data_IF_761207986919
#
_entry.id   IF_761207986919
#
_cell.length_a   1.000
_cell.length_b   1.000
_cell.length_c   1.000
_cell.angle_alpha   90.00
_cell.angle_beta   90.00
_cell.angle_gamma   90.00
#
_symmetry.space_group_name_H-M   'P 1'
#
loop_
_entity.id
_entity.type
_entity.pdbx_description
1 polymer ?
#
# COMPACT_ATOMS: atom_id res chain seq x y z
N UNK A 1 -10.49 -8.71 3.90
CA UNK A 1 -11.42 -7.59 3.15
C UNK A 1 -9.88 -6.44 3.48
N UNK A 2 -9.66 -6.18 4.27
CA UNK A 2 -8.81 -4.56 4.76
C UNK A 2 -7.66 -4.59 3.32
N UNK A 3 -7.01 -5.62 2.73
CA UNK A 3 -5.96 -5.33 1.76
C UNK A 3 -6.39 -5.23 0.59
N UNK A 4 -7.94 -5.44 -0.11
CA UNK A 4 -8.67 -5.13 -1.17
C UNK A 4 -9.17 -3.24 -1.15
N UNK A 5 -9.00 -3.06 0.21
CA UNK A 5 -9.13 -1.67 0.46
C UNK A 5 -7.82 -0.89 -0.42
N UNK A 6 -6.76 -1.30 0.38
CA UNK A 6 -5.36 -0.53 -0.51
C UNK A 6 -5.28 -0.50 -1.81
N UNK A 7 -5.66 -1.20 -2.85
CA UNK A 7 -5.47 -0.77 -4.02
C UNK A 7 -6.57 0.24 -4.78
N UNK A 8 -7.58 0.13 -4.03
CA UNK A 8 -8.55 0.89 -3.64
C UNK A 8 -8.48 2.59 -3.36
N UNK A 9 -7.72 2.42 -2.47
CA UNK A 9 -6.67 3.62 -1.93
C UNK A 9 -5.89 4.69 -3.12
N UNK A 10 -4.91 3.69 -3.63
CA UNK A 10 -3.99 3.87 -4.29
C UNK A 10 -4.37 4.40 -6.40
N UNK A 11 -5.82 4.14 -6.18
CA UNK A 11 -6.54 4.36 -7.57
C UNK A 11 -7.35 5.89 -7.10
N UNK A 12 -8.09 5.87 -6.01
CA UNK A 12 -8.99 6.82 -5.69
C UNK A 12 -7.90 8.49 -5.84
N UNK A 13 -6.34 8.06 -5.36
CA UNK A 13 -5.27 8.91 -5.11
C UNK A 13 -5.32 9.27 -6.60
N UNK A 14 -5.00 8.17 -7.31
CA UNK A 14 -4.39 8.74 -8.95
C UNK A 14 -5.55 8.91 -9.32
N UNK A 15 -6.76 9.19 -9.47
CA UNK A 15 -8.08 10.03 -10.00
C UNK A 15 -8.11 11.61 -9.68
N UNK A 16 -6.78 12.27 -9.09
CA UNK A 16 -7.01 13.57 -8.50
C UNK A 16 -6.46 14.30 -9.76
N UNK A 17 -5.49 13.62 -10.71
CA UNK A 17 -5.34 14.31 -12.20
C UNK A 17 -6.14 14.21 -13.11
N UNK A 18 -6.97 13.40 -12.84
CA UNK A 18 -8.41 13.41 -13.96
C UNK A 18 -9.35 13.97 -13.77
N UNK A 19 -9.23 14.59 -12.71
CA UNK A 19 -10.79 15.95 -12.38
C UNK A 19 -9.54 17.26 -12.23
N UNK A 20 -10.09 17.41 -13.44
CA UNK A 20 -9.82 19.26 -13.98
C UNK A 20 -9.09 19.99 -12.94
N UNK A 21 -8.29 21.05 -13.36
CA UNK A 21 -7.47 22.12 -12.13
C UNK A 21 -8.80 22.93 -11.63
N UNK A 22 -9.75 22.70 -12.04
CA UNK A 22 -11.08 23.79 -11.43
C UNK A 22 -10.70 23.37 -9.32
N UNK A 23 -10.65 24.41 -8.60
CA UNK A 23 -10.91 23.92 -7.34
C UNK A 23 -11.92 23.66 -6.89
N UNK A 24 -12.11 22.15 -6.25
CA UNK A 24 -13.19 21.83 -5.91
C UNK A 24 -13.25 21.65 -4.16
N UNK A 25 -14.27 22.64 -3.58
CA UNK A 25 -14.20 22.58 -2.15
C UNK A 25 -13.60 24.11 -1.58
N UNK A 26 -12.57 24.66 -2.86
CA UNK A 26 -11.22 25.51 -2.32
C UNK A 26 -10.07 25.00 -2.30
N UNK A 27 -10.08 23.34 -2.61
CA UNK A 27 -8.90 23.17 -2.79
C UNK A 27 -8.32 22.61 -4.22
N UNK A 28 -7.04 22.50 -4.47
CA UNK A 28 -6.74 21.35 -5.82
C UNK A 28 -7.22 20.27 -5.72
N UNK A 29 -7.81 19.74 -6.91
CA UNK A 29 -8.38 18.56 -6.84
C UNK A 29 -7.64 17.31 -6.57
N UNK A 30 -6.05 17.33 -6.70
CA UNK A 30 -5.16 16.35 -6.35
C UNK A 30 -5.04 15.99 -5.02
N UNK A 31 -5.06 17.14 -3.65
CA UNK A 31 -4.78 17.44 -2.64
C UNK A 31 -6.06 17.03 -1.88
N UNK A 32 -7.21 17.21 -2.44
CA UNK A 32 -8.30 16.45 -2.00
C UNK A 32 -8.80 14.68 -2.34
N UNK A 33 -8.16 14.25 -3.55
CA UNK A 33 -7.86 12.86 -3.82
C UNK A 33 -7.13 12.00 -2.82
N UNK A 34 -6.12 13.15 -2.52
CA UNK A 34 -4.77 12.75 -1.73
C UNK A 34 -5.77 12.12 0.50
N UNK A 35 -6.29 13.37 0.42
CA UNK A 35 -6.63 13.35 1.98
C UNK A 35 -7.60 12.09 1.70
N UNK A 36 -8.64 12.06 0.82
CA UNK A 36 -9.57 10.78 0.55
C UNK A 36 -9.28 9.57 0.84
N UNK A 37 -7.87 9.21 -0.08
CA UNK A 37 -7.03 7.76 0.02
C UNK A 37 -6.37 7.75 1.06
N UNK A 38 -6.15 8.71 2.13
CA UNK A 38 -4.88 8.73 2.80
C UNK A 38 -6.63 8.06 4.31
N UNK A 39 -7.79 8.63 4.31
CA UNK A 39 -8.74 8.00 4.83
C UNK A 39 -9.27 6.43 4.85
N UNK A 40 -9.17 6.53 3.52
CA UNK A 40 -9.28 4.99 3.16
C UNK A 40 -7.99 4.20 3.34
N UNK A 41 -7.27 4.73 3.33
CA UNK A 41 -5.96 3.76 3.75
C UNK A 41 -5.74 3.47 5.58
N UNK A 42 -5.88 4.32 6.17
CA UNK A 42 -6.17 4.43 7.33
C UNK A 42 -6.98 3.49 8.05
N UNK A 43 -8.37 3.32 7.45
CA UNK A 43 -9.84 2.40 7.55
C UNK A 43 -9.13 1.07 7.52
N UNK A 44 -8.03 0.87 6.32
CA UNK A 44 -7.44 -0.42 6.12
C UNK A 44 -6.47 -0.74 6.92
N UNK A 45 -5.26 -0.28 7.20
CA UNK A 45 -4.59 -0.55 8.05
C UNK A 45 -4.98 -0.80 9.94
N UNK A 46 -6.20 -0.21 10.11
CA UNK A 46 -7.49 -0.38 11.07
C UNK A 46 -8.01 -1.87 11.23
N UNK A 47 -8.09 -2.39 10.30
CA UNK A 47 -8.45 -4.01 9.52
C UNK A 47 -7.55 -4.91 9.49
N UNK A 48 -6.36 -4.54 8.79
CA UNK A 48 -5.02 -5.49 8.64
C UNK A 48 -4.67 -5.86 9.90
N UNK A 49 -4.04 -4.56 10.39
CA UNK A 49 -3.26 -4.82 11.71
C UNK A 49 -3.20 -5.56 12.91
N UNK A 50 -4.95 -5.16 13.85
CA UNK A 50 -5.24 -6.51 14.91
C UNK A 50 -5.13 -8.28 14.30
N UNK A 51 -5.71 -8.17 13.40
CA UNK A 51 -5.90 -9.28 13.05
C UNK A 51 -4.53 -9.98 12.85
N UNK A 52 -3.48 -9.30 11.95
CA UNK A 52 -2.06 -9.91 11.72
C UNK A 52 -1.57 -10.07 12.86
N UNK A 53 -1.60 -9.31 13.96
CA UNK A 53 -0.62 -9.61 14.94
C UNK A 53 -1.88 -10.77 15.99
N UNK A 54 -3.16 -10.38 15.99
CA UNK A 54 -3.86 -11.93 16.84
C UNK A 54 -3.55 -13.30 16.06
N UNK A 55 -2.82 -13.24 14.64
CA UNK A 55 -2.54 -14.47 13.68
C UNK A 55 -1.10 -14.96 14.29
N UNK A 56 -0.31 -14.11 14.77
CA UNK A 56 0.84 -14.45 15.10
C UNK A 56 0.53 -14.56 16.85
N UNK A 57 -0.03 -14.26 18.01
CA UNK A 57 0.13 -14.61 19.38
C UNK A 57 -0.71 -16.38 18.99
N UNK A 58 -1.48 -15.98 18.52
CA UNK A 58 -2.07 -17.69 18.10
C UNK A 58 -1.23 -18.56 17.98
N UNK A 59 0.13 -18.71 17.09
CA UNK A 59 0.80 -19.32 16.40
C UNK A 59 2.17 -19.82 17.52
N UNK A 60 1.82 -18.90 18.33
CA UNK A 60 3.23 -18.74 19.11
C UNK A 60 2.79 -19.66 20.27
N UNK A 61 4.26 -20.11 20.51
CA UNK A 61 4.50 -20.78 21.39
C UNK A 61 4.56 -20.41 22.79
N UNK A 62 3.91 -21.28 24.15
CA UNK A 62 3.85 -20.92 25.15
C UNK A 62 5.12 -20.82 25.83
N UNK A 63 5.22 -19.11 26.57
CA UNK A 63 6.33 -18.80 26.89
C UNK A 63 7.43 -18.26 26.00
N UNK A 64 7.26 -18.43 24.61
CA UNK A 64 8.15 -17.65 23.18
C UNK A 64 7.71 -16.72 22.80
N UNK A 65 6.19 -15.76 23.28
CA UNK A 65 5.58 -15.03 22.20
C UNK A 65 6.01 -13.69 21.91
N UNK A 66 6.61 -13.23 23.16
CA UNK A 66 7.47 -11.80 22.46
C UNK A 66 8.53 -11.92 21.94
N UNK A 67 9.26 -13.40 21.64
CA UNK A 67 10.59 -13.84 20.44
C UNK A 67 9.51 -13.54 18.62
N UNK A 68 8.18 -14.55 19.18
CA UNK A 68 7.43 -14.86 17.85
C UNK A 68 6.85 -13.05 17.23
N UNK A 69 6.09 -12.25 18.68
CA UNK A 69 6.04 -10.94 17.93
C UNK A 69 7.05 -10.21 17.44
N UNK A 70 8.01 -10.30 17.82
CA UNK A 70 9.91 -9.89 17.68
C UNK A 70 9.81 -9.77 15.63
N UNK A 71 9.86 -11.18 15.65
CA UNK A 71 9.92 -12.12 14.29
C UNK A 71 8.39 -11.65 13.28
N UNK A 72 7.99 -10.86 13.66
CA UNK A 72 6.35 -10.48 12.95
C UNK A 72 7.03 -8.99 12.60
N UNK A 73 7.77 -8.22 13.08
CA UNK A 73 8.28 -7.21 12.18
C UNK A 73 9.41 -6.96 11.17
N UNK A 74 10.08 -8.59 11.20
CA UNK A 74 10.88 -8.33 10.18
C UNK A 74 10.50 -7.96 8.73
N UNK A 75 9.08 -8.38 8.49
CA UNK A 75 8.68 -7.99 7.25
C UNK A 75 8.57 -6.62 6.86
N UNK A 76 8.36 -5.60 7.85
CA UNK A 76 8.40 -4.50 8.05
C UNK A 76 9.77 -3.45 7.90
N UNK A 77 10.96 -4.20 7.84
CA UNK A 77 12.09 -4.23 7.83
C UNK A 77 12.54 -4.55 6.67
N UNK A 78 12.04 -5.45 5.54
CA UNK A 78 12.00 -5.50 4.36
C UNK A 78 11.74 -4.40 3.62
N UNK A 79 10.03 -4.53 4.15
CA UNK A 79 9.35 -3.72 3.50
C UNK A 79 9.70 -2.04 3.24
N UNK A 80 10.31 -1.53 4.16
CA UNK A 80 11.22 -0.22 4.39
C UNK A 80 12.10 -0.02 3.52
N UNK A 81 12.55 -0.79 3.39
CA UNK A 81 14.20 -1.06 2.35
C UNK A 81 13.67 -0.92 0.89
N UNK A 82 12.94 -1.93 0.75
CA UNK A 82 12.40 -1.97 -0.86
C UNK A 82 11.63 -0.90 -1.32
N UNK A 83 10.89 -0.21 -0.23
CA UNK A 83 9.28 0.28 -0.08
C UNK A 83 10.50 2.08 -0.54
N UNK A 84 11.49 2.48 0.33
CA UNK A 84 12.29 3.49 0.32
C UNK A 84 12.87 3.68 -1.03
N UNK A 85 14.03 2.96 -1.64
CA UNK A 85 14.24 2.02 -2.76
C UNK A 85 13.49 2.38 -4.19
N UNK A 86 11.93 1.92 -3.67
CA UNK A 86 11.45 1.63 -4.80
C UNK A 86 10.36 3.44 -5.31
N UNK A 87 10.26 4.23 -3.78
CA UNK A 87 9.78 5.47 -3.85
C UNK A 87 11.26 6.52 -4.40
N UNK A 88 12.44 6.26 -4.00
CA UNK A 88 13.12 7.10 -4.39
C UNK A 88 13.66 7.07 -5.93
N UNK A 89 13.25 5.97 -6.88
CA UNK A 89 12.95 6.01 -8.35
C UNK A 89 12.04 7.03 -8.81
N UNK A 90 10.96 6.04 -8.28
CA UNK A 90 9.76 6.19 -8.62
C UNK A 90 9.60 7.89 -8.93
N UNK A 91 10.09 9.03 -7.38
CA UNK A 91 9.97 9.91 -7.75
C UNK A 91 11.02 10.81 -8.52
N UNK A 92 11.87 10.25 -8.29
CA UNK A 92 12.94 11.00 -9.17
C UNK A 92 12.90 10.71 -11.06
N UNK A 93 11.76 9.79 -11.04
CA UNK A 93 11.27 9.79 -12.63
C UNK A 93 9.83 10.12 -12.82
N UNK A 94 8.86 10.02 -11.98
CA UNK A 94 7.86 11.17 -12.01
C UNK A 94 7.14 12.31 -11.72
N UNK A 95 8.27 12.75 -10.41
CA UNK A 95 8.52 14.19 -9.70
C UNK A 95 9.95 14.70 -9.33
N UNK A 96 10.21 14.90 -10.91
CA UNK A 96 12.06 15.38 -10.72
C UNK A 96 11.92 16.70 -9.73
N UNK A 97 13.13 17.19 -9.73
CA UNK A 97 13.72 18.10 -8.72
C UNK A 97 13.29 19.46 -9.88
N UNK A 98 12.34 20.61 -9.62
CA UNK A 98 12.40 21.94 -10.85
C UNK A 98 13.85 22.55 -10.65
N UNK A 99 14.74 22.41 -9.93
CA UNK A 99 16.27 22.75 -10.51
C UNK A 99 16.80 22.23 -11.21
N UNK A 100 16.41 20.81 -11.35
CA UNK A 100 17.14 20.00 -12.51
C UNK A 100 16.62 20.73 -14.11
N UNK A 101 15.70 21.69 -13.90
CA UNK A 101 15.30 22.05 -15.16
C UNK A 101 15.46 23.27 -15.94
N UNK A 102 15.97 24.28 -17.03
CA UNK A 102 16.26 25.11 -17.18
C UNK A 102 15.14 26.13 -17.37
N UNK A 103 13.24 25.63 -17.42
CA UNK A 103 12.36 26.27 -17.60
C UNK A 103 11.46 25.65 -16.92
N UNK A 104 10.22 26.45 -16.62
CA UNK A 104 9.05 25.69 -15.50
C UNK A 104 8.14 25.20 -16.31
N UNK A 105 7.79 25.24 -18.02
CA UNK A 105 7.77 24.34 -18.80
C UNK A 105 7.78 22.74 -18.99
N UNK A 106 9.18 22.97 -19.02
CA UNK A 106 9.90 21.55 -19.08
C UNK A 106 9.58 20.70 -17.80
N UNK A 107 9.50 21.31 -17.02
CA UNK A 107 9.45 20.59 -15.49
C UNK A 107 7.77 20.31 -15.38
N UNK A 108 7.52 20.94 -15.99
CA UNK A 108 5.32 20.75 -15.72
C UNK A 108 5.23 19.83 -16.71
N UNK A 109 6.14 19.80 -17.97
CA UNK A 109 6.07 18.23 -18.83
C UNK A 109 6.64 17.07 -18.17
N UNK A 110 7.63 17.23 -17.44
CA UNK A 110 8.44 16.02 -16.89
C UNK A 110 7.19 15.64 -15.79
N UNK A 111 6.53 16.35 -15.15
CA UNK A 111 5.76 16.01 -13.81
C UNK A 111 4.22 15.74 -13.94
N UNK A 112 4.27 16.21 -15.32
CA UNK A 112 2.57 15.96 -15.70
C UNK A 112 1.44 14.17 -15.95
N UNK A 113 3.07 12.88 -15.36
CA UNK A 113 2.51 11.65 -15.02
C UNK A 113 2.97 11.19 -13.61
N UNK A 114 2.70 12.13 -12.76
CA UNK A 114 3.53 12.49 -11.70
C UNK A 114 2.34 10.97 -10.72
N UNK A 115 1.08 11.16 -11.46
CA UNK A 115 -0.09 10.33 -10.68
C UNK A 115 0.25 8.95 -11.23
N UNK A 116 1.23 8.29 -11.84
CA UNK A 116 1.52 6.96 -12.15
C UNK A 116 2.47 6.30 -11.30
N UNK A 117 2.89 7.13 -10.18
CA UNK A 117 3.53 6.45 -8.99
C UNK A 117 2.75 5.93 -8.24
N UNK A 118 1.36 6.04 -8.77
CA UNK A 118 -0.17 5.70 -7.85
C UNK A 118 -0.63 4.35 -7.99
N UNK A 119 -0.27 3.91 -9.44
CA UNK A 119 -0.47 3.07 -10.39
C UNK A 119 0.19 1.63 -10.13
N UNK A 120 1.60 1.76 -9.34
CA UNK A 120 2.67 1.34 -8.76
C UNK A 120 2.32 0.63 -8.23
N UNK A 121 1.81 1.66 -6.65
CA UNK A 121 1.83 1.26 -5.31
C UNK A 121 0.23 0.50 -5.92
N UNK A 122 -0.85 1.21 -6.02
CA UNK A 122 -1.73 0.13 -6.70
C UNK A 122 -1.74 -1.42 -7.18
N UNK A 123 -0.78 -1.56 -8.15
CA UNK A 123 -0.10 -2.66 -8.39
C UNK A 123 0.23 -3.69 -7.31
N UNK A 124 1.39 -2.93 -6.48
CA UNK A 124 1.86 -4.12 -5.71
C UNK A 124 0.74 -4.30 -4.47
N UNK A 125 -0.22 -3.02 -4.16
CA UNK A 125 -1.06 -3.60 -3.51
C UNK A 125 -2.36 -4.82 -3.92
N UNK A 126 -2.18 -4.89 -5.45
CA UNK A 126 -3.55 -5.88 -5.79
C UNK A 126 -2.55 -7.48 -5.72
N UNK A 127 -1.02 -7.17 -6.41
CA UNK A 127 -0.54 -8.45 -5.90
C UNK A 127 -0.25 -8.97 -4.20
N UNK A 128 -0.36 -8.10 -3.46
CA UNK A 128 -0.07 -9.07 -2.03
C UNK A 128 -1.87 -8.95 -1.92
N UNK A 129 -3.05 -8.37 -2.36
CA UNK A 129 -4.38 -8.95 -1.82
C UNK A 129 -4.52 -9.94 -2.57
N UNK A 130 -4.07 -10.43 -4.22
CA UNK A 130 -4.17 -12.08 -4.28
C UNK A 130 -3.23 -13.14 -3.20
N UNK A 131 -2.06 -12.73 -3.63
CA UNK A 131 -1.07 -13.56 -2.55
C UNK A 131 -1.86 -13.99 -1.19
N UNK A 132 -2.60 -13.07 -0.80
CA UNK A 132 -2.84 -13.25 1.14
C UNK A 132 -4.30 -14.45 0.56
N UNK A 133 -5.10 -13.88 -1.03
CA UNK A 133 -6.35 -14.68 -0.57
C UNK A 133 -5.66 -16.31 -1.12
N UNK A 134 -4.53 -16.64 -1.69
CA UNK A 134 -4.08 -17.94 -2.23
C UNK A 134 -3.83 -18.40 -0.80
N UNK A 135 -2.94 -17.18 -0.02
CA UNK A 135 -2.60 -18.11 1.50
C UNK A 135 -3.49 -18.44 2.26
N UNK A 136 -4.96 -17.78 2.10
CA UNK A 136 -6.52 -18.36 3.08
C UNK A 136 -6.61 -19.19 2.20
N UNK A 137 -7.00 -19.75 1.21
CA UNK A 137 -7.24 -20.89 0.53
C UNK A 137 -6.46 -21.70 0.78
N UNK A 138 -5.38 -22.18 0.48
CA UNK A 138 -4.22 -22.93 0.95
C UNK A 138 -3.95 -23.39 2.67
N UNK A 139 -4.25 -22.38 3.19
CA UNK A 139 -4.66 -23.16 4.75
C UNK A 139 -5.64 -23.44 5.29
N UNK A 140 -6.87 -23.16 4.71
CA UNK A 140 -8.29 -23.59 4.52
C UNK A 140 -8.03 -25.43 4.07
N UNK A 141 -7.33 -25.60 3.14
CA UNK A 141 -7.24 -26.35 2.61
C UNK A 141 -6.71 -27.63 3.29
N UNK A 142 -5.39 -26.89 3.91
CA UNK A 142 -4.33 -28.28 4.56
C UNK A 142 -5.07 -28.52 5.66
N UNK A 143 -5.99 -27.36 6.41
CA UNK A 143 -6.68 -27.55 7.69
C UNK A 143 -8.13 -28.36 7.58
N UNK A 144 -8.46 -28.46 6.54
CA UNK A 144 -9.98 -29.31 6.31
C UNK A 144 -9.10 -31.20 5.93
N UNK A 145 -8.13 -30.76 5.36
CA UNK A 145 -7.27 -32.54 5.46
C UNK A 145 -6.94 -33.16 6.64
N UNK A 146 -6.26 -32.24 7.54
CA UNK A 146 -5.74 -32.48 8.75
C UNK A 146 -6.97 -32.88 9.67
N UNK A 147 -8.49 -32.43 9.55
CA UNK A 147 -9.54 -32.36 10.41
C UNK A 147 -10.21 -33.73 9.71
N UNK A 148 -9.86 -34.57 8.52
CA UNK A 148 -10.30 -35.37 8.14
C UNK A 148 -9.34 -36.88 8.32
N UNK A 149 -7.85 -36.49 8.89
CA UNK A 149 -7.10 -37.30 8.87
C UNK A 149 -7.22 -37.93 10.99
N UNK A 150 -8.12 -36.73 11.18
CA UNK A 150 -7.89 -37.23 12.99
C UNK A 150 -9.25 -37.91 13.18
#
# INVERSE_FOLDING_TARGET
>A
VGMILVPVAALVMSTGNLLGNDPILGMHPITLMLVLGIMLQGLCECFITPRYLEYFSLQSPKGEEGMYLGFSQLDSFFSSILGFGLSGVLLSKYCPDPTLFSTHEEWLAASANAHYIWYYFAGIGMIAAVALIIFEIVTHHIDKKKALVK
#
